data_IF_378901178652
#
_entry.id   IF_378901178652
#
_cell.length_a   1.000
_cell.length_b   1.000
_cell.length_c   1.000
_cell.angle_alpha   90.00
_cell.angle_beta   90.00
_cell.angle_gamma   90.00
#
_symmetry.space_group_name_H-M   'P 1'
#
loop_
_entity.id
_entity.type
_entity.pdbx_description
1 polymer ?
#
# COMPACT_ATOMS: atom_id res chain seq x y z
N UNK A 1 46.94 9.39 12.39
CA UNK A 1 45.99 9.78 11.98
C UNK A 1 44.23 9.96 11.45
N UNK A 2 45.00 11.46 11.32
CA UNK A 2 44.10 12.20 10.90
C UNK A 2 43.96 11.96 8.92
N UNK A 3 44.67 11.66 8.55
CA UNK A 3 44.76 10.82 7.13
C UNK A 3 43.76 9.50 7.14
N UNK A 4 43.81 9.05 7.70
CA UNK A 4 42.92 7.79 7.99
C UNK A 4 41.59 8.41 8.18
N UNK A 5 41.43 8.94 9.20
CA UNK A 5 40.07 9.29 9.46
C UNK A 5 39.27 10.09 8.30
N UNK A 6 40.37 10.70 7.43
CA UNK A 6 39.52 11.32 6.33
C UNK A 6 39.54 10.04 4.97
N UNK A 7 40.11 9.12 5.04
CA UNK A 7 39.91 7.92 3.60
C UNK A 7 38.90 6.89 4.52
N UNK A 8 38.85 6.80 5.92
CA UNK A 8 37.83 6.25 6.32
C UNK A 8 36.58 6.84 5.72
N UNK A 9 36.54 8.54 5.99
CA UNK A 9 35.30 8.91 5.84
C UNK A 9 35.13 9.07 4.37
N UNK A 10 35.73 9.54 3.37
CA UNK A 10 35.61 9.28 2.08
C UNK A 10 35.34 8.43 1.40
N UNK A 11 35.67 6.92 1.76
CA UNK A 11 35.38 5.49 1.76
C UNK A 11 33.67 5.25 2.07
N UNK A 12 33.52 5.87 3.40
CA UNK A 12 32.07 5.53 3.90
C UNK A 12 31.41 6.32 3.15
N UNK A 13 31.81 7.23 2.44
CA UNK A 13 31.03 7.69 1.49
C UNK A 13 30.78 7.70 -0.05
N UNK A 14 31.85 6.92 -0.27
CA UNK A 14 31.83 6.32 -1.87
C UNK A 14 30.74 5.24 -1.56
N UNK A 15 31.00 4.36 -0.31
CA UNK A 15 30.54 3.14 -0.41
C UNK A 15 28.69 3.68 -0.35
N UNK A 16 28.33 4.56 0.47
CA UNK A 16 27.25 5.07 0.69
C UNK A 16 26.34 5.34 -0.86
N UNK A 17 27.31 5.82 -2.09
CA UNK A 17 27.09 6.92 -2.84
C UNK A 17 26.74 5.68 -3.90
N UNK A 18 27.65 4.58 -3.77
CA UNK A 18 27.79 3.36 -5.16
C UNK A 18 26.54 2.43 -4.53
N UNK A 19 26.26 2.32 -3.42
CA UNK A 19 25.52 1.28 -2.73
C UNK A 19 24.74 1.07 -3.20
N UNK A 20 24.69 -0.77 -3.74
CA UNK A 20 23.54 -1.36 -4.88
C UNK A 20 22.47 -1.78 -4.08
N UNK A 21 21.25 -1.03 -4.96
CA UNK A 21 20.13 -1.65 -4.58
C UNK A 21 19.21 -3.16 -3.93
N UNK A 22 20.39 -3.85 -4.55
CA UNK A 22 20.19 -5.12 -4.47
C UNK A 22 20.16 -5.61 -3.01
N UNK A 23 21.17 -4.82 -2.37
CA UNK A 23 21.18 -4.90 -0.48
C UNK A 23 19.89 -4.72 0.43
N UNK A 24 18.99 -3.60 -0.58
CA UNK A 24 17.70 -3.07 -0.04
C UNK A 24 16.80 -3.87 -0.15
N UNK A 25 16.55 -4.29 -1.44
CA UNK A 25 15.98 -5.48 -1.48
C UNK A 25 15.16 -6.88 -1.50
N UNK A 26 16.87 -7.50 -0.77
CA UNK A 26 17.01 -8.17 0.14
C UNK A 26 16.53 -8.75 1.26
N UNK A 27 15.94 -6.97 2.42
CA UNK A 27 14.94 -7.27 3.17
C UNK A 27 13.85 -6.64 2.79
N UNK A 28 13.37 -7.03 1.80
CA UNK A 28 12.00 -6.08 0.99
C UNK A 28 11.34 -7.61 0.53
N UNK A 29 9.70 -7.93 0.91
CA UNK A 29 9.08 -8.55 0.02
C UNK A 29 8.95 -8.31 -1.00
N UNK A 30 9.40 -7.57 -2.37
CA UNK A 30 9.81 -7.09 -3.63
C UNK A 30 10.64 -8.53 -4.30
N UNK A 31 9.41 -8.40 -4.96
CA UNK A 31 10.27 -9.43 -6.22
C UNK A 31 10.39 -8.49 -7.87
N UNK A 32 11.65 -8.91 -8.37
CA UNK A 32 11.98 -8.30 -9.99
C UNK A 32 12.53 -8.62 -10.42
N UNK A 33 11.94 -9.01 -11.82
CA UNK A 33 13.02 -9.82 -12.66
C UNK A 33 14.84 -9.35 -13.06
N UNK A 34 14.87 -8.04 -13.00
CA UNK A 34 15.88 -7.94 -13.42
C UNK A 34 15.97 -6.24 -12.24
N UNK A 35 17.29 -6.36 -11.52
CA UNK A 35 17.44 -5.00 -10.75
C UNK A 35 18.38 -4.69 -11.16
N UNK A 36 18.18 -3.24 -11.79
CA UNK A 36 19.66 -2.32 -12.29
C UNK A 36 19.43 -1.17 -11.45
N UNK A 37 20.87 -0.55 -11.84
CA UNK A 37 20.89 0.94 -10.97
C UNK A 37 21.57 0.81 -9.42
N UNK A 38 21.86 2.21 -8.73
CA UNK A 38 22.18 2.73 -7.93
C UNK A 38 21.00 2.44 -6.91
N UNK A 39 20.96 2.67 -5.43
CA UNK A 39 20.32 2.86 -4.41
C UNK A 39 19.76 4.41 -5.04
N UNK A 40 20.28 5.20 -5.43
CA UNK A 40 19.93 6.34 -5.79
C UNK A 40 18.73 6.36 -7.31
N UNK A 41 19.10 5.71 -7.75
CA UNK A 41 18.92 6.00 -9.37
C UNK A 41 18.56 4.58 -9.55
N UNK A 42 17.79 3.46 -8.92
CA UNK A 42 17.34 2.07 -9.46
C UNK A 42 16.53 1.89 -10.30
N UNK A 43 16.59 0.71 -11.05
CA UNK A 43 15.16 0.54 -12.19
C UNK A 43 14.54 -1.09 -11.59
N UNK A 44 13.37 -1.20 -11.44
CA UNK A 44 13.29 -2.89 -11.04
C UNK A 44 12.11 -2.94 -13.05
N UNK A 45 12.58 -4.07 -12.99
CA UNK A 45 11.72 -4.61 -14.31
C UNK A 45 10.70 -5.79 -14.09
N UNK A 46 9.50 -5.53 -14.00
CA UNK A 46 8.68 -6.75 -13.89
C UNK A 46 8.56 -6.67 -12.48
N UNK A 47 8.76 -5.62 -11.22
CA UNK A 47 7.89 -5.98 -10.23
C UNK A 47 7.28 -6.37 -9.63
N UNK A 48 6.91 -7.15 -8.39
CA UNK A 48 5.72 -8.03 -7.85
C UNK A 48 5.86 -8.03 -6.38
N UNK A 49 4.62 -7.26 -6.16
CA UNK A 49 4.73 -7.67 -4.57
C UNK A 49 3.59 -8.76 -4.22
N UNK A 50 3.58 -9.60 -3.34
CA UNK A 50 2.58 -10.46 -2.77
C UNK A 50 1.73 -10.09 -3.36
N UNK A 51 0.89 -11.09 -4.35
CA UNK A 51 -0.69 -10.46 -5.09
C UNK A 51 -0.47 -9.64 -5.72
N UNK A 52 0.22 -8.58 -5.73
CA UNK A 52 0.44 -7.47 -6.88
C UNK A 52 1.36 -7.26 -7.60
N UNK A 53 1.18 -7.65 -8.95
CA UNK A 53 2.21 -7.10 -10.08
C UNK A 53 2.08 -5.24 -10.57
N UNK A 54 3.02 -4.55 -9.95
CA UNK A 54 3.56 -3.61 -10.55
C UNK A 54 4.20 -3.11 -11.84
N UNK A 55 5.15 -4.35 -12.05
CA UNK A 55 5.70 -3.83 -13.58
C UNK A 55 6.36 -2.58 -13.21
N UNK A 56 7.13 -2.05 -14.87
CA UNK A 56 8.28 -1.50 -14.72
C UNK A 56 8.50 0.00 -13.88
N UNK A 57 9.07 -0.48 -12.67
CA UNK A 57 9.26 1.15 -11.88
C UNK A 57 10.80 1.38 -11.88
N UNK A 58 10.83 2.96 -11.79
CA UNK A 58 11.67 3.74 -11.49
C UNK A 58 12.35 3.44 -9.53
N UNK A 59 12.95 3.09 -9.20
CA UNK A 59 13.16 3.50 -7.66
C UNK A 59 13.94 4.66 -7.28
N UNK A 60 13.92 5.28 -6.09
CA UNK A 60 15.65 6.54 -5.58
C UNK A 60 15.35 6.64 -4.45
N UNK A 61 15.87 6.40 -3.40
CA UNK A 61 16.25 7.20 -2.45
C UNK A 61 16.67 8.49 -2.20
N UNK A 62 15.98 9.37 -1.98
CA UNK A 62 15.87 10.76 -1.54
C UNK A 62 16.83 11.17 -0.46
N UNK A 63 18.16 12.31 -1.61
CA UNK A 63 19.14 12.39 -0.45
C UNK A 63 18.49 13.07 0.39
N UNK A 64 18.06 14.13 -0.08
CA UNK A 64 17.01 14.93 0.94
C UNK A 64 16.39 14.23 2.27
N UNK A 65 15.45 13.36 2.05
CA UNK A 65 15.23 12.20 3.11
C UNK A 65 16.22 11.92 4.07
N UNK A 66 17.44 11.79 3.80
CA UNK A 66 18.25 11.17 5.13
C UNK A 66 18.74 12.10 5.95
N UNK A 67 18.86 13.53 5.34
CA UNK A 67 19.34 14.40 6.08
C UNK A 67 18.21 15.18 7.19
N UNK A 68 16.69 14.86 6.79
CA UNK A 68 15.69 15.09 7.64
C UNK A 68 15.80 13.57 8.87
N UNK A 69 16.37 12.80 8.83
CA UNK A 69 16.00 11.55 8.97
C UNK A 69 15.52 10.16 9.10
N UNK A 70 14.51 10.64 7.63
CA UNK A 70 14.06 9.34 6.87
C UNK A 70 14.25 8.58 5.89
N UNK A 71 14.86 7.55 5.33
CA UNK A 71 14.46 7.10 4.24
C UNK A 71 13.47 6.90 3.46
N UNK A 72 13.31 7.91 2.52
CA UNK A 72 12.36 8.37 1.91
C UNK A 72 12.82 7.81 0.27
N UNK A 73 11.70 6.42 -0.35
CA UNK A 73 12.03 5.59 -1.39
C UNK A 73 11.20 6.55 -2.77
N UNK A 74 11.69 7.51 -3.87
CA UNK A 74 10.57 7.87 -4.72
C UNK A 74 10.41 6.36 -6.02
N UNK A 75 9.16 6.22 -5.45
CA UNK A 75 8.80 4.92 -6.89
C UNK A 75 8.00 5.89 -8.46
N UNK A 76 8.45 5.66 -8.93
CA UNK A 76 7.79 6.49 -10.78
C UNK A 76 7.79 5.04 -11.35
N UNK A 77 6.65 4.89 -11.66
CA UNK A 77 6.29 3.85 -12.98
C UNK A 77 4.76 3.68 -13.60
N UNK A 78 4.89 3.08 -14.36
CA UNK A 78 3.29 3.18 -15.21
C UNK A 78 1.97 3.22 -15.24
N UNK A 79 1.96 2.41 -13.93
CA UNK A 79 0.99 1.82 -12.98
C UNK A 79 1.12 2.78 -11.83
N UNK A 80 2.26 2.68 -11.33
CA UNK A 80 1.62 3.67 -9.69
C UNK A 80 2.92 4.52 -9.74
N UNK A 81 2.99 5.78 -9.05
CA UNK A 81 3.93 7.17 -8.74
C UNK A 81 3.47 7.50 -7.47
N UNK A 82 4.43 8.02 -6.27
CA UNK A 82 4.76 8.45 -4.86
C UNK A 82 6.28 8.10 -4.49
N UNK A 83 6.21 7.76 -2.89
CA UNK A 83 7.00 7.81 -2.23
C UNK A 83 6.79 7.10 -1.26
N UNK A 84 7.41 6.03 -0.45
CA UNK A 84 7.42 5.63 0.47
C UNK A 84 8.81 5.77 1.87
N UNK A 85 7.77 5.91 2.86
CA UNK A 85 8.68 7.08 4.05
C UNK A 85 9.15 5.97 5.09
N UNK A 86 10.48 5.32 5.49
CA UNK A 86 10.67 4.80 6.83
C UNK A 86 12.04 5.61 7.56
N UNK A 87 11.13 5.72 8.55
CA UNK A 87 12.00 6.60 9.88
C UNK A 87 11.83 6.20 11.01
N UNK A 88 12.83 5.97 11.95
CA UNK A 88 12.74 5.40 13.40
C UNK A 88 11.32 5.70 13.72
N UNK A 89 10.79 4.22 14.24
CA UNK A 89 9.22 3.96 14.99
C UNK A 89 8.47 4.28 13.92
N UNK A 90 8.49 4.67 12.91
CA UNK A 90 7.16 5.01 12.27
C UNK A 90 7.76 4.56 10.29
N UNK A 91 6.42 4.13 9.62
CA UNK A 91 6.60 4.57 8.21
C UNK A 91 5.63 4.94 7.71
N UNK A 92 5.35 4.90 6.12
CA UNK A 92 4.13 5.61 5.03
C UNK A 92 4.33 5.75 3.96
N UNK A 93 3.41 6.43 3.38
CA UNK A 93 3.43 6.27 1.83
C UNK A 93 2.89 7.78 1.79
N UNK A 94 3.21 8.48 0.61
CA UNK A 94 3.23 9.97 0.05
C UNK A 94 3.04 9.91 -1.34
N UNK A 95 1.48 11.29 -1.35
CA UNK A 95 1.49 11.74 -3.02
C UNK A 95 1.40 10.17 -3.78
N UNK A 96 0.66 9.20 -3.52
CA UNK A 96 0.70 7.69 -4.10
C UNK A 96 -0.57 8.58 -4.92
N UNK A 97 -0.08 8.10 -6.67
CA UNK A 97 -1.18 8.37 -7.63
C UNK A 97 -1.27 6.93 -8.37
N UNK A 98 -2.29 6.10 -8.71
CA UNK A 98 -2.00 5.15 -9.44
C UNK A 98 -3.38 4.06 -10.09
N UNK A 99 -3.28 3.45 -11.05
CA UNK A 99 -4.31 1.95 -10.83
C UNK A 99 -3.69 0.71 -10.43
N UNK A 100 -4.01 0.29 -9.67
CA UNK A 100 -3.80 -1.36 -9.17
C UNK A 100 -4.73 -2.44 -9.60
N UNK A 101 -4.00 -3.57 -9.81
CA UNK A 101 -5.33 -4.57 -10.17
C UNK A 101 -4.30 -5.47 -9.41
N UNK A 102 -4.86 -5.52 -8.30
CA UNK A 102 -4.58 -7.05 -7.30
C UNK A 102 -5.03 -8.09 -7.29
N UNK A 103 -6.27 -8.82 -8.21
CA UNK A 103 -6.95 -9.37 -8.13
C UNK A 103 -8.09 -9.55 -7.02
N UNK A 104 -6.93 -9.81 -5.79
CA UNK A 104 -7.99 -9.52 -4.90
C UNK A 104 -7.06 -8.68 -3.38
N UNK A 105 -8.04 -8.11 -2.80
CA UNK A 105 -7.79 -7.26 -1.37
C UNK A 105 -8.38 -7.56 -0.14
N UNK A 106 -7.20 -8.05 0.39
CA UNK A 106 -7.80 -8.47 2.28
C UNK A 106 -8.92 -9.49 1.73
N UNK A 107 -8.48 -10.64 1.07
CA UNK A 107 -9.21 -11.37 0.62
C UNK A 107 -10.51 -11.71 -0.08
N UNK A 108 -10.97 -10.15 -0.48
CA UNK A 108 -11.99 -9.89 -1.34
C UNK A 108 -12.07 -9.42 -2.74
N UNK A 109 -12.52 -9.77 -3.90
CA UNK A 109 -12.38 -9.91 -5.21
C UNK A 109 -12.64 -8.39 -5.30
N UNK A 110 -11.21 -8.10 -5.99
CA UNK A 110 -11.00 -6.86 -6.79
C UNK A 110 -10.52 -6.58 -7.95
N UNK A 111 -11.22 -5.85 -8.71
CA UNK A 111 -11.45 -5.88 -10.01
C UNK A 111 -9.28 -4.57 -10.75
N UNK A 112 -10.10 -3.73 -9.75
CA UNK A 112 -9.06 -2.24 -9.82
C UNK A 112 -9.26 -1.57 -8.55
N UNK A 113 -8.29 -0.78 -7.78
CA UNK A 113 -7.86 -0.10 -7.21
C UNK A 113 -7.59 1.39 -7.81
N UNK A 114 -8.25 2.24 -7.74
CA UNK A 114 -7.71 3.84 -8.24
C UNK A 114 -7.25 4.77 -7.02
N UNK A 115 -6.31 4.82 -7.41
CA UNK A 115 -5.50 5.73 -5.83
C UNK A 115 -5.25 7.49 -6.46
N UNK A 116 -5.55 8.62 -5.95
CA UNK A 116 -5.29 10.01 -6.08
C UNK A 116 -4.55 10.51 -4.87
N UNK A 117 -3.43 10.57 -4.94
CA UNK A 117 -2.33 11.38 -4.33
C UNK A 117 -3.17 11.12 -2.62
N UNK A 118 -2.75 9.92 -2.61
CA UNK A 118 -3.07 8.88 -1.97
C UNK A 118 -1.74 9.05 -0.04
N UNK A 119 -1.90 9.92 0.62
CA UNK A 119 -0.75 9.95 1.56
C UNK A 119 -0.70 9.33 3.16
N UNK A 120 -0.50 8.13 3.49
CA UNK A 120 -0.42 7.46 4.69
C UNK A 120 0.66 7.40 6.04
N UNK A 121 0.04 7.59 7.00
CA UNK A 121 1.69 7.52 7.68
C UNK A 121 1.32 7.14 9.48
N UNK A 122 2.32 6.31 9.66
CA UNK A 122 2.50 6.02 11.40
C UNK A 122 3.80 6.22 12.11
N UNK A 123 3.09 6.67 13.23
CA UNK A 123 4.67 7.43 14.16
C UNK A 123 4.32 6.96 15.45
N UNK A 124 5.68 5.95 16.32
CA UNK A 124 5.24 5.50 17.87
C UNK A 124 4.00 4.41 17.33
N UNK A 125 3.67 4.06 16.55
CA UNK A 125 2.43 3.30 16.81
C UNK A 125 0.99 3.68 16.17
N UNK A 126 1.60 4.94 16.12
CA UNK A 126 -0.47 5.80 15.72
C UNK A 126 -0.45 6.15 14.17
N UNK A 127 -1.43 6.45 13.76
CA UNK A 127 -1.68 7.22 12.21
C UNK A 127 -1.66 8.40 12.72
N UNK A 128 -0.34 9.09 11.90
CA UNK A 128 -0.49 10.57 12.20
C UNK A 128 -1.15 11.40 10.77
N UNK A 129 -1.06 10.61 9.76
CA UNK A 129 -1.17 11.39 8.28
C UNK A 129 -2.56 9.92 7.77
N UNK A 130 -3.58 10.66 6.91
CA UNK A 130 -4.19 9.86 6.36
C UNK A 130 -5.03 10.92 5.24
N UNK A 131 -4.73 11.08 4.17
CA UNK A 131 -5.36 11.87 2.95
C UNK A 131 -5.51 11.16 1.61
N UNK A 132 -6.17 12.09 0.78
CA UNK A 132 -5.93 11.36 -0.62
C UNK A 132 -7.91 10.59 -1.17
N UNK A 133 -7.58 10.33 -2.07
CA UNK A 133 -8.89 9.52 -2.85
C UNK A 133 -8.38 7.89 -3.38
N UNK A 134 -9.62 6.97 -2.92
CA UNK A 134 -9.21 6.05 -3.01
C UNK A 134 -10.88 5.74 -3.91
N UNK A 135 -10.49 4.83 -5.24
CA UNK A 135 -11.82 4.02 -5.47
C UNK A 135 -11.55 3.01 -5.86
N UNK A 136 -12.14 1.87 -5.37
CA UNK A 136 -12.12 0.08 -5.53
C UNK A 136 -13.41 0.13 -6.69
N UNK A 137 -12.91 -0.83 -7.71
CA UNK A 137 -14.08 -1.46 -8.26
C UNK A 137 -13.87 -3.20 -7.78
N UNK A 138 -15.36 -3.61 -7.39
CA UNK A 138 -15.21 -5.18 -6.79
C UNK A 138 -15.23 -5.74 -8.16
N UNK A 139 -14.68 -7.04 -7.95
CA UNK A 139 -14.96 -7.83 -9.11
C UNK A 139 -15.79 -9.53 -8.56
N UNK A 140 -15.95 -9.99 -9.74
CA UNK A 140 -16.99 -11.32 -9.18
C UNK A 140 -18.41 -11.06 -8.69
N UNK A 141 -18.90 -11.27 -8.06
CA UNK A 141 -20.37 -11.01 -7.30
C UNK A 141 -20.25 -10.30 -6.73
N UNK A 142 -19.55 -9.61 -6.01
CA UNK A 142 -19.33 -8.21 -5.66
C UNK A 142 -18.98 -6.87 -6.65
N UNK A 143 -19.67 -6.89 -8.00
CA UNK A 143 -19.47 -5.75 -9.02
C UNK A 143 -21.13 -5.51 -8.62
N UNK A 144 -22.23 -5.90 -7.76
CA UNK A 144 -23.65 -5.75 -7.86
C UNK A 144 -23.53 -4.93 -6.66
N UNK A 145 -22.35 -4.23 -5.58
CA UNK A 145 -21.94 -3.81 -4.87
C UNK A 145 -21.97 -2.27 -5.68
N UNK A 146 -21.33 -1.91 -7.00
CA UNK A 146 -20.78 -0.70 -7.67
C UNK A 146 -19.44 -0.38 -7.07
N UNK A 147 -19.00 0.33 -7.77
CA UNK A 147 -17.68 1.57 -7.22
C UNK A 147 -17.79 1.71 -6.07
N UNK A 148 -16.94 1.60 -4.91
CA UNK A 148 -16.79 2.16 -3.68
C UNK A 148 -15.59 2.96 -3.76
N UNK A 149 -16.21 4.49 -3.13
CA UNK A 149 -15.41 5.49 -2.98
C UNK A 149 -15.31 5.90 -1.41
N UNK A 150 -13.98 6.78 -1.42
CA UNK A 150 -14.03 7.32 -0.25
C UNK A 150 -12.46 7.81 0.11
N UNK A 151 -12.24 8.19 1.50
CA UNK A 151 -10.87 9.12 1.80
C UNK A 151 -9.97 8.97 3.18
N UNK A 152 -8.94 8.25 2.68
CA UNK A 152 -8.38 7.58 4.44
C UNK A 152 -8.22 8.67 5.58
N UNK A 153 -8.59 7.90 6.72
CA UNK A 153 -8.67 9.12 8.11
C UNK A 153 -7.77 8.41 9.03
N UNK A 154 -6.89 9.25 9.69
CA UNK A 154 -6.60 8.39 11.13
C UNK A 154 -7.47 8.24 12.21
N UNK A 155 -8.01 7.74 12.44
CA UNK A 155 -9.07 7.34 13.62
C UNK A 155 -7.82 6.47 14.89
N UNK A 156 -7.71 6.91 15.76
CA UNK A 156 -7.10 6.80 16.62
C UNK A 156 -5.35 6.65 16.56
N UNK A 157 -5.21 5.10 16.75
CA UNK A 157 -3.77 4.73 16.72
C UNK A 157 -3.68 4.43 14.87
N UNK A 158 -5.08 3.94 14.51
CA UNK A 158 -5.65 3.12 13.33
C UNK A 158 -5.52 4.18 11.99
N UNK A 159 -4.92 3.48 11.11
CA UNK A 159 -5.91 4.21 9.41
C UNK A 159 -7.43 3.49 9.38
N UNK A 160 -7.82 4.28 8.80
CA UNK A 160 -9.25 4.01 8.24
C UNK A 160 -9.52 4.51 7.50
N UNK A 161 -9.99 3.42 6.10
CA UNK A 161 -10.69 3.68 5.28
C UNK A 161 -11.83 3.50 4.52
N UNK A 162 -12.54 4.17 5.54
CA UNK A 162 -14.01 4.13 4.96
C UNK A 162 -14.36 4.03 2.91
N UNK A 163 -14.93 3.43 2.41
CA UNK A 163 -15.62 3.20 1.00
C UNK A 163 -16.72 2.42 0.80
N UNK A 164 -17.59 3.43 0.44
CA UNK A 164 -19.00 3.54 0.44
C UNK A 164 -19.20 3.22 -1.50
N UNK A 165 -20.97 3.00 -1.15
CA UNK A 165 -21.25 2.99 -2.30
C UNK A 165 -22.79 2.95 -2.09
N UNK A 166 -23.88 3.23 -3.34
CA UNK A 166 -25.46 2.63 -3.40
C UNK A 166 -25.70 1.95 -2.21
N UNK A 167 -25.03 0.62 -2.30
CA UNK A 167 -25.27 -0.49 -2.25
C UNK A 167 -24.25 -1.25 -0.86
N UNK A 168 -23.12 -0.39 -0.73
CA UNK A 168 -21.98 -0.93 -0.21
C UNK A 168 -21.59 0.06 0.95
N UNK A 169 -20.78 -0.71 2.03
CA UNK A 169 -19.51 -0.08 2.79
C UNK A 169 -18.97 -0.82 3.40
N UNK A 170 -17.67 -0.81 2.76
CA UNK A 170 -16.31 -1.54 3.13
C UNK A 170 -15.45 -0.40 3.98
N UNK A 171 -15.41 -0.53 5.19
CA UNK A 171 -14.73 0.04 6.38
C UNK A 171 -13.48 -1.18 6.66
N UNK A 172 -12.41 -0.13 6.02
CA UNK A 172 -10.89 -1.19 6.22
C UNK A 172 -10.20 -0.22 7.37
N UNK A 173 -9.67 -0.99 8.42
CA UNK A 173 -8.86 -0.62 9.32
C UNK A 173 -7.47 -1.03 9.33
N UNK A 174 -6.56 -0.70 9.65
CA UNK A 174 -5.04 -0.78 9.60
C UNK A 174 -4.15 -0.19 10.72
N UNK A 175 -3.49 -1.21 11.22
CA UNK A 175 -2.59 -1.06 12.15
C UNK A 175 -1.21 -0.77 12.35
N UNK A 176 -0.52 0.17 13.06
CA UNK A 176 0.71 0.11 12.75
C UNK A 176 1.64 -1.00 12.63
N UNK A 177 0.89 -2.23 12.98
CA UNK A 177 1.94 -3.46 12.93
C UNK A 177 1.43 -4.59 12.04
N UNK A 178 0.52 -3.88 10.52
CA UNK A 178 0.22 -4.43 9.96
C UNK A 178 -0.88 -5.16 9.75
N UNK A 179 -1.42 -5.35 11.32
CA UNK A 179 -3.05 -5.96 10.97
C UNK A 179 -3.98 -5.69 10.31
N UNK A 180 -4.72 -6.07 9.52
CA UNK A 180 -5.96 -5.16 9.29
C UNK A 180 -6.87 -6.00 9.45
N UNK A 181 -8.59 -5.40 9.27
CA UNK A 181 -9.66 -5.65 9.43
C UNK A 181 -10.90 -5.15 8.48
N UNK A 182 -10.69 -6.09 7.61
CA UNK A 182 -11.86 -5.28 6.38
C UNK A 182 -13.36 -5.83 6.96
N UNK A 183 -14.67 -4.71 7.15
CA UNK A 183 -15.51 -4.90 7.21
C UNK A 183 -16.55 -4.62 6.08
N UNK A 184 -16.93 -5.46 5.35
CA UNK A 184 -17.82 -5.11 4.31
C UNK A 184 -19.47 -5.50 4.82
N UNK A 185 -20.10 -4.59 4.42
CA UNK A 185 -22.11 -4.56 4.26
C UNK A 185 -22.16 -4.48 3.16
N UNK A 186 -23.48 -5.35 2.93
CA UNK A 186 -24.25 -5.11 1.64
C UNK A 186 -25.34 -4.84 1.76
N UNK A 187 -26.16 -3.88 1.00
CA UNK A 187 -27.63 -3.66 1.19
C UNK A 187 -27.85 -3.81 -0.19
N UNK A 188 -29.84 -4.22 -0.22
CA UNK A 188 -30.24 -3.70 -1.36
C UNK A 188 -29.81 -4.98 -2.44
N UNK A 189 -29.29 -6.31 -1.68
CA UNK A 189 -29.12 -7.37 -2.90
C UNK A 189 -30.35 -8.52 -3.61
N UNK A 190 -30.21 -8.37 -4.52
CA UNK A 190 -31.37 -9.84 -4.72
C UNK A 190 -31.19 -10.90 -4.80
N UNK A 191 -32.21 -11.84 -4.90
CA UNK A 191 -32.42 -13.13 -4.15
C UNK A 191 -31.61 -14.02 -5.05
N UNK A 192 -30.81 -13.55 -6.23
CA UNK A 192 -30.20 -14.54 -7.35
C UNK A 192 -28.94 -14.37 -6.47
N UNK A 193 -28.38 -13.02 -6.26
CA UNK A 193 -26.75 -12.50 -5.84
C UNK A 193 -26.92 -13.34 -4.46
N UNK A 194 -28.01 -13.05 -3.57
CA UNK A 194 -27.51 -13.43 -2.44
C UNK A 194 -26.88 -15.27 -1.59
N UNK A 195 -27.54 -16.28 -2.58
CA UNK A 195 -27.36 -17.27 -2.57
C UNK A 195 -25.27 -17.35 -2.50
N UNK A 196 -24.95 -16.95 -3.70
CA UNK A 196 -23.78 -16.91 -3.98
C UNK A 196 -22.97 -15.98 -2.77
N UNK A 197 -23.37 -15.11 -2.54
CA UNK A 197 -22.68 -14.24 -1.48
C UNK A 197 -22.72 -15.30 -0.38
N UNK A 198 -23.74 -15.64 -0.17
CA UNK A 198 -23.52 -16.79 1.45
C UNK A 198 -22.41 -17.94 1.24
N UNK A 199 -22.40 -18.14 0.02
CA UNK A 199 -21.38 -19.83 -0.09
C UNK A 199 -19.65 -18.73 -0.04
N UNK A 200 -19.64 -18.04 -0.37
CA UNK A 200 -18.73 -17.30 -0.22
C UNK A 200 -18.04 -16.58 1.14
N UNK A 201 -18.71 -16.97 1.88
CA UNK A 201 -18.34 -16.68 3.52
C UNK A 201 -19.41 -15.03 3.78
N UNK A 202 -20.33 -14.61 3.44
CA UNK A 202 -21.43 -13.39 4.04
C UNK A 202 -22.07 -13.95 4.88
N UNK A 203 -22.73 -13.38 5.87
CA UNK A 203 -23.41 -13.48 6.96
C UNK A 203 -24.89 -12.72 6.71
N UNK A 204 -25.83 -13.62 6.61
CA UNK A 204 -27.47 -12.92 6.60
C UNK A 204 -27.29 -11.95 8.27
N UNK A 205 -27.81 -10.11 8.01
CA UNK A 205 -27.79 -9.65 8.71
C UNK A 205 -29.21 -9.13 8.45
N UNK A 206 -30.22 -8.33 9.35
CA UNK A 206 -30.80 -7.24 9.41
C UNK A 206 -31.30 -6.83 7.99
N UNK A 207 -30.19 -5.92 7.40
CA UNK A 207 -30.14 -4.57 6.94
C UNK A 207 -30.19 -5.79 5.26
N UNK A 208 -29.16 -6.96 5.57
CA UNK A 208 -28.67 -7.51 3.94
C UNK A 208 -27.49 -8.30 4.23
N UNK A 209 -25.96 -8.28 3.70
CA UNK A 209 -25.12 -8.96 3.89
C UNK A 209 -24.16 -8.39 4.65
N UNK A 210 -23.13 -9.10 5.25
CA UNK A 210 -22.22 -8.85 5.75
C UNK A 210 -20.91 -9.78 5.94
N UNK A 211 -19.72 -9.17 5.57
CA UNK A 211 -18.22 -10.19 5.67
C UNK A 211 -17.33 -9.12 6.37
N UNK A 212 -16.70 -9.93 7.45
CA UNK A 212 -15.42 -9.56 8.13
C UNK A 212 -14.62 -10.10 7.94
N UNK A 213 -13.26 -9.66 7.79
CA UNK A 213 -11.99 -10.32 7.31
C UNK A 213 -10.70 -9.78 7.44
N UNK A 214 -9.84 -10.33 8.45
CA UNK A 214 -9.18 -10.03 9.86
C UNK A 214 -7.71 -10.61 8.36
N UNK A 215 -6.87 -10.15 9.03
CA UNK A 215 -5.42 -10.62 8.47
C UNK A 215 -4.12 -9.63 8.85
N UNK A 216 -2.88 -10.31 8.56
CA UNK A 216 -1.94 -9.66 8.89
C UNK A 216 -0.91 -9.45 6.92
N UNK A 217 -0.38 -8.34 7.23
CA UNK A 217 0.64 -7.58 5.75
C UNK A 217 1.67 -9.03 5.51
#
# INVERSE_FOLDING_TARGET
MRRGLLFVGVLALALLALLPLRWVLAATPVTARSVSGSLWSGRLAAAVLPGLPIGDVAVGLSPLGLFSGAARFIVDGDTIDGAVLLRRGGRGIEHVTGRLTPGRLAGLPVAAVDLADVSAGFAAGACTRAMGQVNLLPAGPLQAAGALSGTPRCDGAALLLPLTSARARLDLRILADGHYTAALALTGIGEAERAGLLASGFQATPDGLALTVTGQF
#
